data_IF_433245449708
#
_entry.id   IF_433245449708
#
_cell.length_a   1.000
_cell.length_b   1.000
_cell.length_c   1.000
_cell.angle_alpha   90.00
_cell.angle_beta   90.00
_cell.angle_gamma   90.00
#
_symmetry.space_group_name_H-M   'P 1'
#
loop_
_entity.id
_entity.type
_entity.pdbx_description
1 polymer ?
#
# COMPACT_ATOMS: atom_id res chain seq x y z
N UNK A 1 3.68 13.45 -0.88
CA UNK A 1 3.69 14.28 -1.61
C UNK A 1 2.35 15.45 -2.09
N UNK A 2 2.49 16.55 -1.62
CA UNK A 2 1.76 17.40 -1.93
C UNK A 2 1.72 17.62 -4.00
N UNK A 3 0.50 17.84 -4.39
CA UNK A 3 0.36 18.21 -6.07
C UNK A 3 1.21 19.52 -6.23
N UNK A 4 2.24 19.53 -7.35
CA UNK A 4 2.56 21.13 -8.16
C UNK A 4 1.11 21.13 -8.35
N UNK A 5 0.85 22.77 -8.19
CA UNK A 5 -0.02 23.23 -8.71
C UNK A 5 -0.56 22.75 -10.45
N UNK A 6 -1.94 22.57 -10.32
CA UNK A 6 -2.64 22.36 -11.49
C UNK A 6 -2.07 23.34 -12.87
N UNK A 7 -1.67 24.28 -12.47
CA UNK A 7 -0.99 25.41 -13.56
C UNK A 7 0.29 25.22 -14.74
N UNK A 8 1.19 23.83 -13.67
CA UNK A 8 2.41 23.91 -14.30
C UNK A 8 2.39 22.42 -15.08
N UNK A 9 2.65 22.52 -16.45
CA UNK A 9 2.80 21.71 -17.61
C UNK A 9 3.73 20.84 -17.27
N UNK A 10 3.80 19.45 -16.96
CA UNK A 10 5.13 18.40 -17.04
C UNK A 10 6.20 19.03 -17.90
N UNK A 11 7.34 19.26 -17.29
CA UNK A 11 8.53 19.99 -18.19
C UNK A 11 9.54 20.00 -17.40
N UNK A 12 10.39 21.15 -17.82
CA UNK A 12 11.64 21.42 -16.84
C UNK A 12 11.16 21.97 -15.84
N UNK A 13 10.49 22.87 -15.63
CA UNK A 13 9.59 23.76 -14.59
C UNK A 13 8.83 22.99 -13.62
N UNK A 14 8.47 21.76 -13.70
CA UNK A 14 7.88 20.59 -13.34
C UNK A 14 9.14 20.12 -12.70
N UNK A 15 10.29 19.55 -12.84
CA UNK A 15 11.39 18.86 -12.83
C UNK A 15 11.97 19.68 -11.82
N UNK A 16 12.13 21.20 -11.93
CA UNK A 16 12.90 22.56 -11.14
C UNK A 16 11.99 22.22 -9.37
N UNK A 17 10.67 22.43 -9.74
CA UNK A 17 9.81 22.61 -8.48
C UNK A 17 10.00 20.75 -7.63
N UNK A 18 10.01 20.23 -8.48
CA UNK A 18 10.16 19.12 -7.59
C UNK A 18 11.54 18.83 -7.17
N UNK A 19 12.91 18.69 -7.77
CA UNK A 19 13.88 19.28 -7.09
C UNK A 19 14.06 20.23 -6.25
N UNK A 20 13.76 20.96 -6.31
CA UNK A 20 13.62 22.04 -4.73
C UNK A 20 12.63 21.66 -3.59
N UNK A 21 11.16 20.41 -3.89
CA UNK A 21 10.87 19.94 -2.99
C UNK A 21 11.57 18.97 -2.51
N UNK A 22 12.20 18.34 -3.11
CA UNK A 22 13.66 17.62 -2.69
C UNK A 22 14.20 17.99 -1.64
N UNK A 23 15.38 19.07 -1.72
CA UNK A 23 16.00 19.75 -1.67
C UNK A 23 15.31 20.32 -0.05
N UNK A 24 14.06 20.54 0.02
CA UNK A 24 13.56 21.05 1.55
C UNK A 24 13.07 19.89 2.01
N UNK A 25 13.08 18.64 1.77
CA UNK A 25 12.69 17.42 2.14
C UNK A 25 14.13 17.15 3.13
N UNK A 26 15.34 17.49 1.81
CA UNK A 26 16.53 17.20 2.72
C UNK A 26 16.99 18.35 3.87
N UNK A 27 16.50 19.59 3.58
CA UNK A 27 16.98 20.78 4.84
C UNK A 27 16.12 20.20 6.52
N UNK A 28 14.60 19.37 6.14
CA UNK A 28 13.68 19.28 6.97
C UNK A 28 14.70 17.78 7.43
N UNK A 29 14.75 16.83 6.87
CA UNK A 29 15.54 15.80 7.58
C UNK A 29 17.24 16.19 8.57
N UNK A 30 18.12 16.98 7.78
CA UNK A 30 19.14 18.00 7.82
C UNK A 30 18.56 18.20 9.47
N UNK A 31 18.05 18.95 9.66
CA UNK A 31 17.47 20.00 11.02
C UNK A 31 17.08 19.10 12.05
N UNK A 32 16.29 18.33 11.37
CA UNK A 32 15.99 17.29 12.46
C UNK A 32 17.31 16.14 12.90
N UNK A 33 17.99 15.54 12.51
CA UNK A 33 19.21 15.57 12.87
C UNK A 33 20.32 16.17 13.43
N UNK A 34 20.34 17.49 13.28
CA UNK A 34 20.76 18.41 14.15
C UNK A 34 20.09 18.77 15.58
N UNK A 35 18.80 18.30 15.73
CA UNK A 35 18.12 18.33 16.92
C UNK A 35 18.85 17.64 17.56
N UNK A 36 18.95 16.20 17.26
CA UNK A 36 19.32 15.04 17.82
C UNK A 36 20.86 15.09 18.27
N UNK A 37 21.20 15.40 17.37
CA UNK A 37 23.17 15.06 17.05
C UNK A 37 23.96 16.24 16.73
N UNK A 38 24.07 17.42 17.75
CA UNK A 38 24.19 18.55 17.36
C UNK A 38 25.90 18.80 17.19
N UNK A 39 26.51 17.52 18.47
CA UNK A 39 28.00 17.59 17.99
C UNK A 39 29.02 17.11 16.54
N UNK A 40 27.64 16.71 15.67
CA UNK A 40 28.39 16.35 14.46
C UNK A 40 28.57 17.96 13.71
N UNK A 41 27.50 18.67 14.18
CA UNK A 41 27.84 20.28 13.75
C UNK A 41 29.00 20.48 14.58
N UNK A 42 28.85 20.89 15.27
CA UNK A 42 30.06 21.55 16.61
C UNK A 42 31.75 20.36 15.77
N UNK A 43 31.76 19.78 15.50
CA UNK A 43 32.91 19.30 15.13
C UNK A 43 33.24 19.54 13.77
N UNK A 44 32.14 19.91 13.16
CA UNK A 44 32.51 20.46 11.65
C UNK A 44 33.33 21.42 11.21
N UNK A 45 34.12 21.61 9.97
CA UNK A 45 34.85 22.83 9.96
C UNK A 45 33.57 24.29 9.84
N UNK A 46 34.36 25.41 9.86
CA UNK A 46 33.56 26.78 9.88
C UNK A 46 32.48 26.84 8.70
N UNK A 47 33.15 26.26 7.58
CA UNK A 47 32.77 26.18 6.11
C UNK A 47 31.83 25.04 6.02
N UNK A 48 31.90 24.45 6.29
CA UNK A 48 30.70 23.14 5.97
C UNK A 48 29.61 23.53 6.97
N UNK A 49 29.76 24.19 8.44
CA UNK A 49 28.75 24.71 8.96
C UNK A 49 28.00 25.88 8.32
N UNK A 50 28.79 26.42 7.41
CA UNK A 50 27.96 27.69 7.05
C UNK A 50 27.45 27.58 5.58
N UNK A 51 27.52 26.54 4.80
CA UNK A 51 27.00 25.48 3.85
C UNK A 51 25.94 24.90 4.27
N UNK A 52 25.87 24.81 5.32
CA UNK A 52 24.51 24.01 6.29
C UNK A 52 23.74 24.47 6.46
N UNK A 53 23.61 25.89 6.78
CA UNK A 53 22.88 26.60 7.19
C UNK A 53 22.68 27.44 6.56
N UNK A 54 23.01 27.70 4.99
CA UNK A 54 22.67 28.42 3.89
C UNK A 54 21.80 27.42 2.92
N UNK A 55 22.22 26.18 3.19
CA UNK A 55 21.27 25.51 2.41
C UNK A 55 20.07 25.16 3.18
N UNK A 56 19.92 25.39 4.62
CA UNK A 56 18.72 25.14 4.95
C UNK A 56 17.70 25.98 4.90
N UNK A 57 18.68 27.59 4.80
CA UNK A 57 17.77 28.53 4.54
C UNK A 57 16.98 28.93 3.25
N UNK A 58 18.03 28.39 2.41
CA UNK A 58 17.62 28.64 0.93
C UNK A 58 16.45 27.50 0.66
N UNK A 59 16.77 26.32 0.89
CA UNK A 59 16.05 25.27 0.56
C UNK A 59 14.55 25.06 1.08
N UNK A 60 14.06 25.69 2.46
CA UNK A 60 13.08 25.81 3.21
C UNK A 60 12.12 25.75 2.56
N UNK A 61 10.57 25.53 2.34
CA UNK A 61 9.83 26.13 1.56
C UNK A 61 8.71 26.48 2.74
N UNK A 62 8.31 27.65 2.54
CA UNK A 62 7.50 28.11 3.80
C UNK A 62 8.14 29.16 4.67
N UNK A 63 7.84 29.54 6.00
CA UNK A 63 8.74 29.73 7.21
C UNK A 63 9.03 29.28 7.89
N UNK A 64 10.41 28.90 8.13
CA UNK A 64 11.49 28.01 8.89
C UNK A 64 11.14 28.09 10.40
N UNK A 65 10.56 29.26 11.01
CA UNK A 65 10.62 29.14 12.40
C UNK A 65 9.13 28.43 12.69
N UNK A 66 8.26 28.19 11.66
CA UNK A 66 6.70 28.07 12.20
C UNK A 66 6.97 26.44 12.26
N UNK A 67 7.24 25.93 11.06
CA UNK A 67 7.55 24.19 10.38
C UNK A 67 8.63 23.91 11.78
N UNK A 68 9.95 24.78 12.20
CA UNK A 68 10.91 23.94 13.22
C UNK A 68 10.81 24.69 14.36
N UNK A 69 10.06 25.58 14.82
CA UNK A 69 9.86 25.89 16.59
C UNK A 69 9.61 25.15 17.25
N UNK A 70 9.25 24.01 17.12
CA UNK A 70 8.67 22.71 17.88
C UNK A 70 10.22 22.14 18.28
N UNK A 71 11.49 21.67 17.20
CA UNK A 71 12.70 21.50 17.20
C UNK A 71 13.47 22.50 18.24
N UNK A 72 12.71 24.23 18.84
CA UNK A 72 14.13 24.67 19.75
C UNK A 72 13.70 24.48 20.92
N UNK A 73 12.52 23.74 21.58
CA UNK A 73 11.66 23.15 22.83
C UNK A 73 12.66 22.57 23.17
N UNK A 74 12.79 22.98 25.35
CA UNK A 74 14.49 22.28 25.81
C UNK A 74 14.79 20.73 25.87
N UNK A 75 13.67 20.07 25.01
CA UNK A 75 13.54 18.03 25.00
C UNK A 75 14.48 17.75 24.46
N UNK A 76 15.01 18.90 23.24
CA UNK A 76 16.18 18.20 22.23
C UNK A 76 17.44 18.82 22.15
N UNK A 77 18.31 18.00 22.52
CA UNK A 77 19.52 18.78 23.17
C UNK A 77 20.37 19.67 21.92
N UNK A 78 20.00 19.35 20.78
CA UNK A 78 20.53 20.41 20.08
C UNK A 78 19.75 21.75 19.62
N UNK A 79 18.71 22.02 20.41
CA UNK A 79 17.68 22.82 20.80
C UNK A 79 18.41 24.31 20.66
N UNK A 80 18.87 24.51 20.99
CA UNK A 80 20.31 25.81 21.50
C UNK A 80 21.18 26.34 19.95
N UNK A 81 21.03 25.09 19.20
CA UNK A 81 21.87 25.33 18.01
C UNK A 81 20.99 25.19 16.91
N UNK A 82 19.88 24.63 17.04
CA UNK A 82 18.53 25.33 16.11
C UNK A 82 18.31 26.19 16.39
N UNK A 83 17.62 27.15 17.22
CA UNK A 83 17.78 28.36 17.61
C UNK A 83 19.04 29.01 16.96
N UNK A 84 19.98 29.06 16.94
CA UNK A 84 20.99 29.75 16.02
C UNK A 84 20.83 29.54 14.88
N UNK A 85 20.58 27.93 14.52
CA UNK A 85 20.65 28.07 12.97
C UNK A 85 19.71 29.33 12.64
N UNK A 86 18.55 28.83 12.75
CA UNK A 86 17.30 29.89 12.18
C UNK A 86 17.20 31.03 12.69
N UNK A 87 17.80 31.61 13.37
CA UNK A 87 18.15 33.45 13.51
C UNK A 87 19.84 34.18 13.09
N UNK A 88 20.53 32.86 12.40
CA UNK A 88 21.49 33.14 11.93
C UNK A 88 21.75 33.83 10.61
N UNK A 89 22.72 35.05 10.26
CA UNK A 89 22.39 35.40 9.16
C UNK A 89 23.38 34.88 8.32
N UNK A 90 22.83 34.33 7.06
CA UNK A 90 23.32 33.61 5.89
C UNK A 90 24.56 33.99 4.88
N UNK A 91 25.18 33.72 4.87
CA UNK A 91 26.29 34.03 3.90
C UNK A 91 25.63 33.21 2.44
N UNK A 92 26.22 34.16 1.81
CA UNK A 92 25.83 33.66 0.52
C UNK A 92 26.81 32.66 -0.44
N UNK A 93 26.56 31.50 -0.25
CA UNK A 93 27.76 30.68 -0.39
C UNK A 93 27.64 30.69 -2.03
N UNK A 94 26.98 30.08 -2.54
CA UNK A 94 26.66 30.29 -4.17
C UNK A 94 25.39 31.26 -4.94
N UNK A 95 25.83 31.93 -6.07
CA UNK A 95 25.24 32.31 -6.27
C UNK A 95 23.85 32.01 -6.70
N UNK A 96 22.54 32.69 -6.95
CA UNK A 96 21.18 32.62 -6.90
C UNK A 96 20.87 31.51 -7.96
N UNK A 97 21.76 31.63 -9.07
CA UNK A 97 21.01 30.79 -10.09
C UNK A 97 22.37 29.55 -10.46
N UNK A 98 22.47 29.04 -9.44
CA UNK A 98 23.45 27.83 -9.48
C UNK A 98 22.30 26.39 -9.79
N UNK A 99 23.38 25.99 -10.90
CA UNK A 99 22.98 24.55 -11.13
C UNK A 99 22.29 23.76 -9.83
N UNK A 100 21.91 22.62 -10.30
CA UNK A 100 21.17 21.94 -9.13
C UNK A 100 22.14 21.13 -8.83
N UNK A 101 23.25 20.42 -9.57
CA UNK A 101 24.18 19.70 -9.73
C UNK A 101 25.27 20.23 -8.79
N UNK A 102 25.40 21.61 -8.69
CA UNK A 102 26.00 22.35 -7.81
C UNK A 102 26.10 22.52 -6.51
N UNK A 103 24.63 22.72 -6.36
CA UNK A 103 23.98 22.82 -4.76
C UNK A 103 24.08 21.71 -4.11
N UNK A 104 23.63 20.14 -5.36
CA UNK A 104 24.07 18.97 -4.51
C UNK A 104 25.39 18.49 -4.11
N UNK A 105 26.28 18.83 -4.68
CA UNK A 105 27.53 18.93 -4.66
C UNK A 105 28.43 19.79 -3.69
N UNK A 106 27.80 20.69 -3.17
CA UNK A 106 28.03 21.36 -1.80
C UNK A 106 27.69 20.61 -0.75
N UNK A 107 26.05 20.18 -1.09
CA UNK A 107 25.48 20.00 0.32
C UNK A 107 26.61 18.60 0.52
N UNK A 108 26.73 17.87 -0.47
CA UNK A 108 26.99 16.45 -0.02
C UNK A 108 28.32 16.89 0.43
N UNK A 109 29.24 17.37 -0.15
CA UNK A 109 30.47 17.72 0.55
C UNK A 109 30.37 18.05 1.86
N UNK A 110 29.83 19.22 2.37
CA UNK A 110 29.30 19.25 3.95
C UNK A 110 29.14 18.24 4.61
N UNK A 111 28.50 17.53 4.18
CA UNK A 111 27.78 16.06 4.70
C UNK A 111 29.06 15.27 5.00
N UNK A 112 29.15 15.24 4.15
CA UNK A 112 30.77 14.04 3.90
C UNK A 112 31.89 14.54 4.90
N UNK A 113 32.00 16.08 5.28
CA UNK A 113 32.96 16.17 6.22
C UNK A 113 32.50 16.44 7.61
N UNK A 114 31.13 16.39 7.76
CA UNK A 114 30.17 15.66 9.30
C UNK A 114 30.57 13.95 9.37
N UNK A 115 30.56 13.37 8.59
CA UNK A 115 30.87 11.59 8.61
C UNK A 115 29.63 11.08 7.97
N UNK A 116 28.78 12.09 7.21
CA UNK A 116 27.88 11.23 6.57
C UNK A 116 28.09 11.26 5.31
N UNK A 117 27.90 9.67 4.40
CA UNK A 117 28.49 9.67 3.22
C UNK A 117 27.86 9.92 2.48
N UNK A 118 26.21 9.73 2.46
CA UNK A 118 24.96 10.40 1.06
C UNK A 118 23.98 10.31 1.72
N UNK A 119 23.20 10.63 0.67
CA UNK A 119 21.79 11.03 0.61
C UNK A 119 21.10 10.24 0.18
N UNK A 120 19.90 9.75 0.71
CA UNK A 120 18.80 8.93 0.32
C UNK A 120 17.38 9.50 0.01
N UNK A 121 16.76 9.72 -1.27
CA UNK A 121 15.65 10.26 -1.26
C UNK A 121 15.07 9.35 -1.70
N UNK A 122 14.12 8.87 -0.67
CA UNK A 122 13.28 7.67 -0.87
C UNK A 122 11.88 8.13 -0.80
N UNK A 123 10.96 7.93 -1.63
CA UNK A 123 9.53 8.08 -2.10
C UNK A 123 8.37 6.98 -2.41
N UNK A 124 7.72 7.67 -1.86
CA UNK A 124 6.60 5.63 -1.83
C UNK A 124 5.28 6.70 -1.71
N UNK A 125 4.21 5.59 -2.36
CA UNK A 125 2.75 6.21 -2.17
C UNK A 125 2.30 7.17 -2.97
N UNK A 126 2.44 6.41 -4.58
CA UNK A 126 2.11 7.39 -5.79
C UNK A 126 1.11 7.02 -6.33
N UNK A 127 0.27 5.88 -5.81
CA UNK A 127 -0.89 5.24 -5.74
C UNK A 127 -1.98 5.94 -6.22
N UNK A 128 -2.06 6.66 -4.61
CA UNK A 128 -3.38 8.14 -4.71
C UNK A 128 -3.07 9.07 -6.12
N UNK A 129 -2.06 8.95 -6.42
CA UNK A 129 -1.92 9.97 -7.85
C UNK A 129 -2.08 9.13 -9.16
N UNK A 130 -1.97 7.93 -9.23
CA UNK A 130 -2.27 6.80 -10.11
C UNK A 130 -3.56 7.08 -10.30
N UNK A 131 -4.31 6.98 -9.33
CA UNK A 131 -5.57 6.87 -9.23
C UNK A 131 -6.52 8.19 -9.64
N UNK A 132 -5.77 9.74 -9.57
CA UNK A 132 -6.54 10.84 -9.65
C UNK A 132 -6.04 11.84 -11.06
N UNK A 133 -4.71 11.42 -11.48
CA UNK A 133 -4.17 12.01 -12.28
C UNK A 133 -2.85 11.08 -12.76
N UNK A 134 -3.84 9.92 -13.55
CA UNK A 134 -2.43 9.17 -14.07
C UNK A 134 -1.56 9.76 -15.26
N UNK A 135 -2.32 9.93 -16.21
CA UNK A 135 -1.11 10.92 -17.33
C UNK A 135 -0.14 11.96 -16.92
N UNK A 136 -0.86 12.74 -16.11
CA UNK A 136 0.59 13.98 -15.81
C UNK A 136 1.41 12.95 -13.99
N UNK A 137 1.16 12.17 -13.48
CA UNK A 137 2.40 11.62 -13.25
C UNK A 137 2.76 10.73 -13.93
N UNK A 138 2.82 9.99 -15.11
CA UNK A 138 3.31 9.82 -16.16
C UNK A 138 4.34 10.52 -16.81
N UNK A 139 3.56 11.35 -17.74
CA UNK A 139 4.64 12.94 -17.70
C UNK A 139 5.36 13.50 -16.92
N UNK A 140 5.15 13.53 -15.61
CA UNK A 140 6.43 14.16 -14.46
C UNK A 140 7.58 12.85 -14.24
N UNK A 141 7.30 11.87 -14.23
CA UNK A 141 8.07 10.81 -14.00
C UNK A 141 8.92 10.65 -15.01
N UNK A 142 8.48 10.99 -16.31
CA UNK A 142 9.59 10.74 -17.16
C UNK A 142 9.92 12.02 -17.89
N UNK A 143 9.88 13.27 -17.22
CA UNK A 143 10.52 14.74 -17.40
C UNK A 143 11.60 14.52 -15.59
N UNK A 144 11.20 14.10 -15.41
CA UNK A 144 12.17 13.94 -14.08
C UNK A 144 13.51 12.79 -14.22
N UNK A 145 12.61 11.25 -15.02
CA UNK A 145 14.00 10.58 -15.66
C UNK A 145 15.18 10.56 -16.50
N UNK A 146 14.27 11.89 -16.99
CA UNK A 146 15.14 12.17 -18.08
C UNK A 146 15.89 13.41 -17.92
N UNK A 147 15.99 13.78 -16.89
CA UNK A 147 16.84 14.82 -16.08
C UNK A 147 18.00 14.06 -15.44
N UNK A 148 18.79 13.87 -16.27
CA UNK A 148 20.48 13.21 -16.22
C UNK A 148 21.04 13.46 -15.39
N UNK A 149 21.24 14.52 -15.01
CA UNK A 149 21.95 15.72 -13.64
C UNK A 149 21.58 14.86 -12.72
N UNK A 150 20.74 15.01 -12.47
CA UNK A 150 19.72 14.23 -10.86
C UNK A 150 20.54 13.11 -10.27
N UNK A 151 20.51 12.28 -11.40
CA UNK A 151 21.31 10.91 -11.25
C UNK A 151 22.70 11.06 -11.32
N UNK A 152 23.83 11.57 -11.80
CA UNK A 152 25.35 11.32 -12.46
C UNK A 152 25.84 11.85 -10.91
N UNK A 153 25.37 12.59 -9.48
CA UNK A 153 25.86 13.05 -8.76
C UNK A 153 26.10 11.96 -7.42
N UNK A 154 27.50 11.49 -7.11
CA UNK A 154 28.49 11.03 -6.17
C UNK A 154 28.09 11.66 -4.82
N UNK A 155 27.02 10.31 -4.40
CA UNK A 155 26.58 11.03 -2.56
C UNK A 155 24.94 11.08 -2.75
N UNK A 156 24.38 11.04 -3.82
CA UNK A 156 22.69 11.17 -3.86
C UNK A 156 21.80 9.98 -4.89
N UNK A 157 21.22 9.55 -3.43
CA UNK A 157 20.48 8.25 -4.12
C UNK A 157 19.06 8.30 -3.89
N UNK A 158 18.09 7.71 -5.61
CA UNK A 158 17.50 7.74 -5.46
C UNK A 158 16.69 6.53 -5.36
N UNK A 159 15.57 6.33 -4.65
CA UNK A 159 14.71 4.75 -4.58
C UNK A 159 13.25 5.35 -4.35
N UNK A 160 12.38 5.13 -5.70
CA UNK A 160 11.55 5.22 -6.19
C UNK A 160 10.62 3.50 -5.86
N UNK A 161 9.24 4.05 -5.02
CA UNK A 161 8.47 2.76 -5.58
C UNK A 161 7.38 2.69 -6.18
N UNK A 162 7.31 2.15 -7.48
CA UNK A 162 6.22 2.59 -8.39
C UNK A 162 5.18 1.41 -8.39
N UNK A 163 3.99 1.44 -8.88
CA UNK A 163 3.17 1.03 -9.43
C UNK A 163 3.81 -0.50 -10.73
N UNK A 164 4.05 -1.51 -10.90
CA UNK A 164 4.27 -2.27 -11.64
C UNK A 164 3.72 -1.55 -13.38
N UNK A 165 2.76 -1.31 -13.29
CA UNK A 165 1.99 -1.12 -14.25
C UNK A 165 2.02 0.06 -14.77
N UNK A 166 3.27 1.16 -14.25
CA UNK A 166 3.73 2.02 -14.50
C UNK A 166 4.70 2.02 -15.22
N UNK A 167 5.81 1.04 -15.09
CA UNK A 167 7.25 0.59 -15.84
C UNK A 167 7.23 0.85 -17.16
N UNK A 168 6.21 -0.10 -18.21
CA UNK A 168 6.41 -0.35 -19.62
C UNK A 168 5.93 1.40 -20.29
N UNK A 169 5.40 1.70 -19.65
CA UNK A 169 5.10 3.58 -20.00
C UNK A 169 5.87 4.67 -19.63
N UNK A 170 6.83 4.14 -18.37
CA UNK A 170 8.17 5.15 -18.09
C UNK A 170 9.22 4.79 -18.62
N UNK A 171 9.14 2.93 -19.20
CA UNK A 171 10.25 2.87 -19.95
C UNK A 171 11.76 3.46 -20.86
N UNK A 172 10.66 4.74 -21.85
CA UNK A 172 11.13 5.06 -22.59
C UNK A 172 12.20 6.83 -21.84
N UNK A 173 11.90 6.67 -20.53
CA UNK A 173 12.78 7.99 -20.01
C UNK A 173 14.29 7.98 -20.42
N UNK A 174 14.65 8.57 -20.36
CA UNK A 174 16.05 8.86 -20.70
C UNK A 174 17.16 8.08 -20.27
N UNK A 175 17.04 8.53 -18.47
CA UNK A 175 17.94 7.58 -17.54
C UNK A 175 17.25 6.02 -17.52
N UNK A 176 16.22 5.51 -17.67
CA UNK A 176 15.95 4.13 -18.15
C UNK A 176 16.46 3.43 -19.34
N UNK A 177 16.24 4.55 -20.30
CA UNK A 177 16.66 4.10 -21.79
C UNK A 177 18.56 3.81 -21.43
N UNK A 178 19.28 5.14 -20.94
CA UNK A 178 20.67 4.98 -20.72
C UNK A 178 21.33 3.69 -19.69
N UNK A 179 20.45 3.36 -19.15
CA UNK A 179 20.92 2.31 -18.03
C UNK A 179 21.38 3.13 -16.55
N UNK A 180 21.02 4.56 -16.47
CA UNK A 180 21.03 5.25 -15.22
C UNK A 180 20.33 4.87 -13.80
N UNK A 181 19.00 4.49 -14.02
CA UNK A 181 18.23 3.92 -13.40
C UNK A 181 18.23 2.53 -13.58
N UNK A 182 17.94 1.78 -12.22
CA UNK A 182 17.39 0.32 -12.21
C UNK A 182 16.61 0.12 -11.78
N UNK A 183 15.38 -1.01 -12.20
CA UNK A 183 14.23 -1.53 -11.57
C UNK A 183 14.81 -2.58 -11.28
N UNK A 184 14.18 -2.81 -9.76
CA UNK A 184 14.33 -3.44 -9.22
C UNK A 184 12.17 -4.18 -9.08
N UNK A 185 12.08 -5.69 -9.49
CA UNK A 185 10.55 -6.07 -9.08
C UNK A 185 10.67 -6.64 -7.69
N UNK A 186 9.61 -5.85 -6.87
CA UNK A 186 9.16 -6.76 -5.69
C UNK A 186 8.19 -7.99 -5.82
N UNK A 187 8.41 -8.83 -5.61
CA UNK A 187 7.49 -10.37 -5.97
C UNK A 187 7.58 -10.79 -4.67
N UNK A 188 6.39 -11.70 -4.59
CA UNK A 188 6.10 -12.24 -3.70
C UNK A 188 5.45 -13.37 -3.90
N UNK A 189 6.26 -14.64 -3.45
CA UNK A 189 5.34 -16.08 -3.63
C UNK A 189 5.44 -16.62 -2.33
N UNK A 190 4.73 -17.96 -2.45
CA UNK A 190 3.64 -18.53 -1.55
C UNK A 190 5.58 -18.82 -0.38
N UNK A 191 5.72 -18.93 -0.64
CA UNK A 191 7.45 -19.65 -0.07
C UNK A 191 7.91 -18.69 1.12
N UNK A 192 8.16 -16.99 0.31
CA UNK A 192 8.82 -16.59 0.81
C UNK A 192 7.80 -15.68 1.87
N UNK A 193 6.43 -15.41 1.64
CA UNK A 193 5.21 -15.38 2.49
C UNK A 193 4.94 -16.01 3.67
N UNK A 194 5.16 -17.27 3.80
CA UNK A 194 5.22 -18.36 4.49
C UNK A 194 6.70 -18.00 5.83
N UNK A 195 7.82 -18.10 4.90
CA UNK A 195 8.75 -17.63 5.74
C UNK A 195 8.81 -15.92 6.62
N UNK A 196 8.35 -15.33 5.99
CA UNK A 196 7.46 -13.98 6.61
C UNK A 196 6.79 -14.16 7.67
N UNK A 197 5.89 -14.95 7.54
CA UNK A 197 4.96 -14.89 8.67
C UNK A 197 5.71 -15.71 9.86
N UNK A 198 6.21 -16.79 9.60
CA UNK A 198 6.59 -17.56 10.32
C UNK A 198 8.06 -16.97 11.15
N UNK A 199 8.81 -15.95 10.47
CA UNK A 199 9.58 -15.04 11.37
C UNK A 199 8.84 -13.74 12.25
N UNK A 200 7.36 -13.78 11.60
CA UNK A 200 6.56 -12.63 12.54
C UNK A 200 6.34 -13.14 13.63
N UNK A 201 6.17 -14.29 13.41
CA UNK A 201 5.01 -15.45 14.81
C UNK A 201 6.56 -15.84 15.74
N UNK A 202 7.92 -16.17 15.34
CA UNK A 202 8.88 -15.92 16.02
C UNK A 202 8.92 -15.17 16.84
N UNK A 203 9.08 -13.78 16.25
CA UNK A 203 9.07 -12.34 17.07
C UNK A 203 8.58 -12.23 18.23
N UNK A 204 6.61 -12.07 17.49
CA UNK A 204 5.80 -11.72 18.76
C UNK A 204 6.19 -12.46 19.85
N UNK A 205 6.34 -14.15 19.29
CA UNK A 205 6.90 -15.14 20.93
C UNK A 205 7.62 -14.92 21.41
N UNK A 206 8.78 -14.13 21.36
CA UNK A 206 9.95 -13.86 22.00
C UNK A 206 10.76 -15.55 21.20
N UNK A 207 10.91 -16.37 20.18
CA UNK A 207 11.43 -17.27 19.73
C UNK A 207 12.45 -16.98 18.89
N UNK A 208 13.28 -18.41 18.77
CA UNK A 208 14.45 -17.85 17.31
C UNK A 208 13.40 -18.64 16.34
N UNK A 209 12.76 -19.55 15.89
CA UNK A 209 11.86 -20.05 15.21
C UNK A 209 10.41 -19.95 15.59
N UNK A 210 9.37 -20.33 14.60
CA UNK A 210 8.07 -20.50 14.86
C UNK A 210 7.56 -21.20 13.96
N UNK A 211 7.05 -22.24 13.25
CA UNK A 211 6.30 -22.79 12.41
C UNK A 211 5.26 -22.42 12.57
N UNK A 212 4.51 -22.28 11.54
CA UNK A 212 3.13 -22.20 11.01
C UNK A 212 1.94 -23.37 11.60
N UNK A 213 2.67 -24.58 11.52
CA UNK A 213 2.10 -26.04 12.28
C UNK A 213 2.28 -25.94 13.46
N UNK A 214 3.01 -25.16 14.16
CA UNK A 214 3.03 -24.75 15.80
C UNK A 214 1.31 -23.80 16.08
N UNK A 215 1.26 -23.01 15.19
CA UNK A 215 0.08 -22.32 14.89
C UNK A 215 -1.23 -23.28 14.82
N UNK A 216 -1.26 -23.24 13.85
CA UNK A 216 -2.35 -24.34 13.68
C UNK A 216 -1.90 -26.15 13.22
N UNK A 217 -2.73 -26.49 13.46
CA UNK A 217 -2.13 -28.36 13.03
C UNK A 217 -3.47 -28.82 11.74
N UNK A 218 -4.31 -27.21 11.11
CA UNK A 218 -5.60 -28.14 10.47
C UNK A 218 -4.80 -28.44 9.15
N UNK A 219 -4.94 -29.89 8.57
CA UNK A 219 -4.57 -29.89 7.19
C UNK A 219 -4.85 -28.67 5.76
N UNK A 220 -5.90 -28.62 5.75
CA UNK A 220 -6.00 -27.78 4.77
C UNK A 220 -5.53 -26.33 5.40
N UNK A 221 -5.21 -25.84 6.34
CA UNK A 221 -4.89 -24.36 6.66
C UNK A 221 -3.83 -23.34 5.64
N UNK A 222 -2.76 -24.34 5.39
CA UNK A 222 -1.81 -23.76 4.74
C UNK A 222 -2.29 -23.42 2.85
N UNK A 223 -2.99 -24.26 2.44
CA UNK A 223 -3.65 -23.92 1.14
C UNK A 223 -4.80 -22.66 1.20
N UNK A 224 -5.51 -23.04 2.02
CA UNK A 224 -6.37 -21.80 2.52
C UNK A 224 -6.28 -20.37 2.66
N UNK A 225 -4.67 -20.47 3.37
CA UNK A 225 -4.40 -19.54 3.14
C UNK A 225 -2.96 -18.58 2.37
N UNK A 226 -2.77 -19.62 1.66
CA UNK A 226 -1.81 -19.22 -0.02
C UNK A 226 -3.23 -18.60 -0.65
N UNK A 227 -4.46 -19.53 -0.77
CA UNK A 227 -5.63 -18.82 -1.41
C UNK A 227 -5.91 -17.63 -0.98
N UNK A 228 -6.17 -16.89 -0.09
CA UNK A 228 -6.19 -15.82 0.79
C UNK A 228 -5.35 -14.77 0.56
N UNK A 229 -4.48 -14.85 0.75
CA UNK A 229 -3.51 -14.13 1.17
C UNK A 229 -3.12 -13.74 -0.30
N UNK A 230 -2.60 -14.80 -1.11
CA UNK A 230 -2.59 -13.92 -2.55
C UNK A 230 -0.91 -13.93 -2.61
N UNK A 231 -0.63 -12.64 -3.27
CA UNK A 231 0.47 -12.11 -3.16
C UNK A 231 0.98 -10.99 -2.18
N UNK A 232 -0.23 -10.99 -1.09
CA UNK A 232 0.03 -9.61 -0.71
C UNK A 232 -0.18 -9.89 0.85
N UNK A 233 1.56 -9.60 1.15
CA UNK A 233 2.07 -10.13 3.01
C UNK A 233 1.11 -9.53 4.05
N UNK A 234 0.48 -8.31 3.43
CA UNK A 234 -0.29 -7.81 4.98
C UNK A 234 -1.46 -8.84 4.81
N UNK A 235 -1.98 -9.04 3.58
CA UNK A 235 -3.15 -10.23 3.91
C UNK A 235 -3.14 -11.48 4.41
N UNK A 236 -1.84 -12.27 4.39
CA UNK A 236 -1.44 -13.23 5.11
C UNK A 236 -1.30 -12.73 6.68
N UNK A 237 -0.54 -11.60 6.95
CA UNK A 237 -0.03 -11.05 8.16
C UNK A 237 -2.13 -11.18 8.90
N UNK A 238 -2.73 -10.64 8.28
CA UNK A 238 -4.24 -10.17 8.78
C UNK A 238 -5.02 -11.33 9.22
N UNK A 239 -4.51 -12.53 8.05
CA UNK A 239 -5.41 -13.63 8.49
C UNK A 239 -4.73 -14.34 9.72
N UNK A 240 -3.93 -14.34 9.78
CA UNK A 240 -2.60 -14.77 10.63
C UNK A 240 -3.41 -13.99 12.30
N UNK A 241 -3.15 -12.52 12.26
CA UNK A 241 -3.41 -12.08 13.33
C UNK A 241 -4.27 -13.05 14.46
N UNK A 242 -5.47 -12.69 13.78
CA UNK A 242 -6.16 -13.73 14.46
C UNK A 242 -6.16 -15.16 15.45
N UNK A 243 -5.79 -15.99 14.58
CA UNK A 243 -5.14 -17.08 15.04
C UNK A 243 -3.83 -16.81 16.16
N UNK A 244 -3.02 -15.98 15.79
CA UNK A 244 -1.88 -15.97 16.77
C UNK A 244 -2.79 -15.56 18.00
N UNK A 245 -3.63 -14.19 18.20
CA UNK A 245 -4.18 -13.63 19.34
C UNK A 245 -4.70 -14.57 19.87
N UNK A 246 -5.85 -16.00 19.78
CA UNK A 246 -6.40 -17.03 19.53
C UNK A 246 -5.43 -17.56 20.71
N UNK A 247 -4.11 -18.06 20.02
CA UNK A 247 -2.61 -18.73 20.51
C UNK A 247 -2.45 -18.42 21.84
N UNK A 248 -1.78 -16.77 21.39
CA UNK A 248 -1.72 -16.28 22.75
C UNK A 248 -2.09 -16.40 23.98
N UNK A 249 -3.77 -15.83 23.85
CA UNK A 249 -4.79 -16.25 24.92
C UNK A 249 -4.59 -17.79 25.82
N UNK A 250 -4.00 -18.72 25.08
CA UNK A 250 -4.27 -19.72 25.09
C UNK A 250 -3.06 -20.89 25.38
N UNK A 251 -1.45 -20.39 26.21
CA UNK A 251 -0.37 -20.36 25.99
C UNK A 251 -0.48 -22.10 26.30
N UNK A 252 -1.26 -23.07 26.69
CA UNK A 252 -0.67 -24.17 27.48
C UNK A 252 -1.85 -25.02 25.87
N UNK A 253 -1.93 -24.47 25.50
CA UNK A 253 -2.59 -25.12 24.20
C UNK A 253 -2.07 -25.57 23.21
N UNK A 254 -2.14 -26.76 22.59
CA UNK A 254 -1.45 -27.67 21.34
C UNK A 254 -2.27 -27.09 20.38
N UNK A 255 -1.32 -26.82 19.10
CA UNK A 255 -1.81 -25.87 17.95
C UNK A 255 -3.19 -25.70 17.72
N UNK A 256 -3.73 -24.72 16.73
CA UNK A 256 -5.07 -24.48 17.24
C UNK A 256 -5.65 -25.70 15.95
N UNK A 257 -7.08 -26.55 16.52
CA UNK A 257 -7.17 -27.43 15.62
C UNK A 257 -8.49 -27.20 14.42
N UNK A 258 -8.65 -28.19 13.71
CA UNK A 258 -9.58 -27.49 12.68
C UNK A 258 -10.36 -27.34 13.02
N UNK A 259 -11.22 -27.38 13.60
CA UNK A 259 -12.69 -27.01 14.17
C UNK A 259 -12.62 -25.71 14.58
N UNK A 260 -11.66 -25.16 15.90
CA UNK A 260 -11.61 -23.96 16.25
C UNK A 260 -11.08 -23.18 15.24
N UNK A 261 -9.90 -23.27 14.09
CA UNK A 261 -9.81 -22.59 12.93
C UNK A 261 -10.77 -22.71 11.81
N UNK A 262 -11.94 -23.20 11.93
CA UNK A 262 -13.28 -23.01 10.92
C UNK A 262 -13.96 -22.01 11.68
N UNK A 263 -13.86 -21.96 12.96
CA UNK A 263 -14.85 -21.08 13.62
C UNK A 263 -14.09 -19.62 14.03
N UNK A 264 -12.82 -19.76 13.92
CA UNK A 264 -12.09 -18.33 13.84
C UNK A 264 -12.32 -17.77 12.10
N UNK A 265 -11.84 -18.26 11.09
CA UNK A 265 -12.13 -17.79 9.92
C UNK A 265 -13.00 -17.61 9.59
N UNK A 266 -14.47 -18.27 10.14
CA UNK A 266 -16.01 -17.60 9.68
C UNK A 266 -15.94 -16.19 10.60
N UNK A 267 -15.66 -15.97 11.99
CA UNK A 267 -15.87 -14.88 12.74
C UNK A 267 -15.01 -13.50 11.48
N UNK A 268 -13.65 -14.28 10.85
CA UNK A 268 -12.69 -13.35 10.35
C UNK A 268 -12.86 -13.31 8.84
N UNK A 269 -13.73 -13.10 8.16
CA UNK A 269 -13.92 -14.01 7.16
C UNK A 269 -12.40 -13.07 5.97
N UNK A 270 -12.36 -13.42 4.96
CA UNK A 270 -10.98 -12.39 3.97
C UNK A 270 -12.07 -11.19 3.27
N UNK A 271 -11.04 -10.32 3.04
CA UNK A 271 -11.18 -8.75 2.69
C UNK A 271 -12.30 -9.40 1.42
N UNK A 272 -13.07 -8.27 0.88
CA UNK A 272 -13.73 -8.73 -0.21
C UNK A 272 -14.46 -7.61 -0.93
N UNK A 273 -13.70 -7.20 -2.14
CA UNK A 273 -14.02 -5.82 -2.68
C UNK A 273 -14.47 -6.36 -4.26
N UNK A 274 -15.19 -5.58 -4.68
CA UNK A 274 -15.72 -5.82 -6.12
C UNK A 274 -15.76 -4.30 -7.06
N UNK A 275 -14.64 -4.60 -7.86
CA UNK A 275 -14.85 -3.32 -9.45
C UNK A 275 -15.68 -3.78 -10.39
N UNK A 276 -16.85 -3.14 -10.16
CA UNK A 276 -17.74 -3.32 -11.27
C UNK A 276 -17.47 -3.14 -12.43
N UNK A 277 -16.63 -1.96 -12.26
CA UNK A 277 -16.15 -1.49 -13.92
C UNK A 277 -14.90 -2.76 -14.53
N UNK A 278 -13.99 -3.12 -13.66
CA UNK A 278 -13.13 -4.15 -14.06
C UNK A 278 -13.76 -5.67 -14.12
N UNK A 279 -14.60 -6.00 -14.15
CA UNK A 279 -15.39 -7.58 -14.01
C UNK A 279 -14.57 -7.77 -12.86
N UNK A 280 -13.83 -7.57 -11.92
CA UNK A 280 -12.65 -8.44 -11.11
C UNK A 280 -13.38 -7.73 -9.30
N UNK A 281 -13.10 -9.16 -8.97
CA UNK A 281 -12.96 -8.99 -7.15
C UNK A 281 -11.62 -9.02 -6.78
N UNK A 282 -11.66 -8.63 -5.46
CA UNK A 282 -10.46 -8.99 -4.67
C UNK A 282 -11.02 -9.37 -3.46
N UNK A 283 -10.46 -10.83 -2.82
CA UNK A 283 -10.39 -11.84 -2.01
C UNK A 283 -9.65 -11.84 -0.89
N UNK A 284 -9.45 -11.62 -0.11
CA UNK A 284 -7.64 -10.95 0.37
C UNK A 284 -7.21 -10.59 -0.42
N UNK A 285 -6.06 -10.77 -0.40
CA UNK A 285 -4.69 -10.36 -1.33
C UNK A 285 -4.73 -11.07 -2.97
N UNK A 286 -5.90 -12.37 -3.15
CA UNK A 286 -6.25 -12.61 -4.56
C UNK A 286 -7.21 -11.51 -5.32
N UNK A 287 -6.58 -11.05 -6.63
CA UNK A 287 -7.58 -11.00 -7.73
C UNK A 287 -8.36 -12.40 -8.39
N UNK A 288 -9.02 -12.28 -8.75
CA UNK A 288 -10.17 -12.78 -9.50
C UNK A 288 -10.17 -12.15 -10.31
N UNK A 289 -10.56 -12.63 -11.84
CA UNK A 289 -11.19 -11.87 -13.36
C UNK A 289 -12.57 -12.87 -12.75
N UNK A 290 -13.64 -11.80 -13.41
CA UNK A 290 -15.11 -12.41 -13.28
C UNK A 290 -15.69 -12.44 -14.66
N UNK A 291 -14.76 -12.41 -15.44
CA UNK A 291 -15.13 -12.30 -17.13
C UNK A 291 -15.46 -13.77 -17.46
N UNK A 292 -14.92 -14.95 -16.95
CA UNK A 292 -15.40 -16.24 -17.04
C UNK A 292 -16.92 -16.78 -16.49
N UNK A 293 -17.41 -15.79 -15.11
CA UNK A 293 -18.19 -16.01 -14.65
C UNK A 293 -19.49 -15.72 -16.12
N UNK A 294 -20.83 -17.47 -15.44
CA UNK A 294 -21.67 -16.73 -16.68
C UNK A 294 -22.57 -15.48 -15.82
N UNK A 295 -23.31 -15.03 -17.27
CA UNK A 295 -24.02 -13.20 -16.88
C UNK A 295 -24.25 -13.18 -15.59
N UNK A 296 -25.52 -13.93 -15.41
CA UNK A 296 -26.44 -14.55 -14.23
C UNK A 296 -25.50 -14.75 -13.16
N UNK A 297 -24.28 -15.35 -12.91
CA UNK A 297 -23.79 -15.42 -11.67
C UNK A 297 -23.48 -14.23 -11.62
N UNK A 298 -22.93 -13.42 -12.14
CA UNK A 298 -22.04 -11.89 -12.06
C UNK A 298 -23.22 -11.11 -11.54
N UNK A 299 -23.96 -11.11 -11.96
CA UNK A 299 -25.50 -10.26 -11.59
C UNK A 299 -25.94 -10.25 -10.33
N UNK A 300 -25.93 -11.60 -9.98
CA UNK A 300 -26.20 -12.39 -8.70
C UNK A 300 -25.34 -12.10 -7.70
N UNK A 301 -24.13 -11.32 -8.17
CA UNK A 301 -22.78 -11.29 -7.19
C UNK A 301 -22.74 -10.40 -6.87
N UNK A 302 -23.25 -9.19 -8.17
CA UNK A 302 -23.31 -7.46 -7.70
C UNK A 302 -24.47 -7.43 -7.02
N UNK A 303 -25.87 -8.09 -7.02
CA UNK A 303 -26.77 -7.92 -6.34
C UNK A 303 -26.46 -8.31 -5.20
N UNK A 304 -25.90 -9.16 -4.48
CA UNK A 304 -25.77 -9.39 -3.41
C UNK A 304 -24.49 -8.55 -2.77
N UNK A 305 -23.34 -8.01 -3.24
CA UNK A 305 -22.48 -6.83 -2.84
C UNK A 305 -23.26 -5.60 -2.73
N UNK A 306 -24.07 -5.12 -3.40
CA UNK A 306 -25.34 -4.12 -3.11
C UNK A 306 -26.02 -4.35 -1.78
N UNK A 307 -26.05 -5.65 -1.26
CA UNK A 307 -26.89 -6.00 -0.23
C UNK A 307 -26.22 -6.97 0.47
N UNK A 308 -24.96 -6.09 1.09
CA UNK A 308 -23.60 -7.34 1.92
C UNK A 308 -23.99 -7.26 3.36
N UNK A 309 -24.39 -8.17 3.62
CA UNK A 309 -24.91 -8.51 5.35
C UNK A 309 -26.27 -9.28 5.10
N UNK A 310 -26.77 -8.83 4.10
CA UNK A 310 -28.72 -9.25 4.40
C UNK A 310 -28.62 -10.66 3.89
N UNK A 311 -29.75 -10.99 4.40
CA UNK A 311 -30.20 -12.48 4.10
C UNK A 311 -31.20 -12.27 2.49
N UNK A 312 -30.36 -13.03 0.98
CA UNK A 312 -31.08 -12.48 0.06
C UNK A 312 -31.97 -13.97 -0.14
N UNK A 313 -33.21 -14.05 -0.36
CA UNK A 313 -34.09 -15.35 -0.82
C UNK A 313 -33.63 -15.70 -2.37
N UNK A 314 -33.92 -16.94 -2.06
CA UNK A 314 -33.26 -17.60 -3.57
C UNK A 314 -34.54 -17.16 -4.56
N UNK A 315 -36.12 -16.93 -4.18
CA UNK A 315 -36.94 -16.05 -4.89
C UNK A 315 -36.60 -14.76 -5.62
N UNK A 316 -35.94 -14.40 -4.74
CA UNK A 316 -35.45 -13.20 -5.32
C UNK A 316 -34.51 -12.86 -5.91
N UNK A 317 -33.36 -13.57 -5.79
CA UNK A 317 -32.22 -14.10 -7.04
C UNK A 317 -32.81 -14.17 -8.38
N UNK A 318 -33.89 -15.17 -8.22
CA UNK A 318 -34.61 -15.85 -9.26
C UNK A 318 -35.15 -14.70 -10.14
N UNK A 319 -36.36 -13.66 -9.40
CA UNK A 319 -37.45 -13.34 -9.94
C UNK A 319 -36.68 -11.86 -10.43
N UNK A 320 -35.63 -10.87 -9.20
CA UNK A 320 -35.53 -10.15 -9.48
C UNK A 320 -33.99 -10.13 -10.28
N UNK A 321 -32.90 -11.14 -10.45
CA UNK A 321 -32.08 -10.56 -11.09
C UNK A 321 -32.12 -11.85 -12.09
N UNK A 322 -32.46 -12.81 -12.11
CA UNK A 322 -32.14 -13.66 -12.96
C UNK A 322 -33.17 -13.31 -14.38
N UNK A 323 -34.41 -13.29 -14.01
CA UNK A 323 -35.91 -12.80 -14.99
C UNK A 323 -35.98 -11.67 -15.14
N UNK A 324 -35.39 -10.85 -14.19
CA UNK A 324 -35.31 -8.86 -14.22
C UNK A 324 -36.79 -8.12 -13.84
N UNK A 325 -37.15 -9.21 -12.85
CA UNK A 325 -38.38 -8.64 -12.43
C UNK A 325 -38.43 -6.94 -11.05
N UNK A 326 -39.22 -6.51 -10.87
CA UNK A 326 -39.23 -5.33 -9.98
C UNK A 326 -39.72 -6.04 -8.69
N UNK A 327 -40.33 -7.23 -8.50
CA UNK A 327 -40.95 -7.53 -7.36
C UNK A 327 -40.96 -9.42 -7.55
N UNK A 328 -40.78 -9.83 -6.46
CA UNK A 328 -40.99 -11.54 -6.42
C UNK A 328 -42.78 -11.71 -6.62
N UNK A 329 -43.41 -11.89 -7.75
CA UNK A 329 -44.63 -12.39 -7.73
C UNK A 329 -45.31 -13.26 -6.78
N UNK A 330 -46.42 -13.13 -6.02
CA UNK A 330 -47.12 -14.04 -5.33
C UNK A 330 -47.98 -14.95 -6.28
N UNK A 331 -48.49 -16.46 -5.49
CA UNK A 331 -48.64 -17.42 -6.33
C UNK A 331 -50.16 -17.00 -7.34
N UNK A 332 -50.60 -16.28 -7.27
CA UNK A 332 -51.70 -16.27 -8.09
C UNK A 332 -51.36 -15.07 -9.28
N UNK A 333 -49.91 -14.45 -9.12
CA UNK A 333 -49.46 -14.00 -10.30
C UNK A 333 -49.34 -14.59 -11.71
N UNK A 334 -49.12 -14.49 -12.77
CA UNK A 334 -49.32 -14.93 -13.95
C UNK A 334 -47.71 -15.41 -14.28
N UNK A 335 -46.74 -14.61 -13.77
CA UNK A 335 -45.21 -14.47 -13.86
C UNK A 335 -44.85 -15.63 -12.66
N UNK A 336 -45.50 -16.24 -11.88
CA UNK A 336 -45.51 -16.96 -10.95
C UNK A 336 -44.79 -18.19 -10.77
N UNK A 337 -43.65 -18.45 -10.41
CA UNK A 337 -42.92 -19.89 -10.64
C UNK A 337 -42.62 -20.93 -9.20
N UNK A 338 -43.09 -21.92 -8.92
CA UNK A 338 -42.98 -22.72 -7.46
C UNK A 338 -41.46 -22.65 -6.85
N UNK A 339 -40.64 -22.70 -6.03
CA UNK A 339 -39.32 -22.93 -6.07
C UNK A 339 -38.85 -24.02 -6.32
N UNK A 340 -39.32 -25.01 -6.61
CA UNK A 340 -39.06 -26.41 -7.27
C UNK A 340 -38.54 -26.45 -8.46
N UNK A 341 -39.34 -25.38 -9.81
CA UNK A 341 -39.07 -25.19 -10.62
C UNK A 341 -37.67 -24.13 -11.07
N UNK A 342 -37.07 -23.23 -10.25
CA UNK A 342 -35.91 -22.69 -10.21
C UNK A 342 -34.86 -22.62 -8.96
N UNK A 343 -34.74 -23.59 -8.09
CA UNK A 343 -33.83 -23.14 -6.85
C UNK A 343 -32.77 -24.28 -7.61
N UNK A 344 -32.39 -25.45 -8.18
CA UNK A 344 -31.31 -25.73 -8.76
C UNK A 344 -30.78 -25.11 -9.76
N UNK A 345 -31.58 -24.24 -10.68
CA UNK A 345 -30.85 -23.07 -11.19
C UNK A 345 -30.08 -22.27 -10.33
N UNK A 346 -30.63 -21.66 -9.41
CA UNK A 346 -30.18 -21.21 -8.19
C UNK A 346 -29.16 -21.19 -7.22
N UNK A 347 -29.47 -22.68 -7.23
CA UNK A 347 -27.93 -23.22 -6.58
C UNK A 347 -27.15 -23.59 -7.22
N UNK A 348 -26.78 -23.77 -8.91
CA UNK A 348 -26.11 -23.92 -9.62
C UNK A 348 -25.48 -22.47 -9.82
N UNK A 349 -25.89 -21.26 -10.09
CA UNK A 349 -25.24 -20.64 -10.33
C UNK A 349 -24.49 -19.53 -9.12
N UNK A 350 -24.81 -20.32 -7.66
CA UNK A 350 -24.17 -20.03 -6.00
C UNK A 350 -22.95 -20.86 -5.95
N UNK A 351 -23.11 -22.06 -6.26
CA UNK A 351 -21.82 -22.57 -6.45
C UNK A 351 -20.74 -22.42 -7.11
N UNK A 352 -21.22 -21.70 -8.50
CA UNK A 352 -20.65 -21.23 -9.44
C UNK A 352 -20.09 -19.87 -9.01
N UNK A 353 -20.56 -19.28 -8.18
CA UNK A 353 -19.81 -17.80 -7.08
C UNK A 353 -18.74 -18.63 -6.56
N UNK A 354 -19.36 -19.43 -5.52
CA UNK A 354 -18.34 -20.01 -4.49
C UNK A 354 -17.25 -20.47 -5.19
N UNK A 355 -16.71 -21.03 -6.25
CA UNK A 355 -15.63 -21.97 -6.97
C UNK A 355 -14.54 -20.88 -7.55
N UNK A 356 -15.34 -19.69 -7.90
CA UNK A 356 -14.48 -18.52 -8.10
C UNK A 356 -14.39 -17.71 -6.89
N UNK A 357 -15.14 -17.35 -5.82
CA UNK A 357 -14.63 -16.12 -5.03
C UNK A 357 -14.41 -16.61 -3.90
N UNK A 358 -14.56 -18.40 -3.17
CA UNK A 358 -14.33 -19.12 -2.06
C UNK A 358 -12.96 -19.57 -1.91
N UNK A 359 -11.93 -19.26 -0.79
CA UNK A 359 -10.72 -20.11 -0.98
C UNK A 359 -10.94 -21.76 -0.72
N UNK A 360 -12.14 -22.01 -0.18
CA UNK A 360 -12.40 -23.42 0.24
C UNK A 360 -14.11 -23.34 -0.23
N UNK A 361 -14.34 -23.75 -1.22
CA UNK A 361 -15.92 -23.67 -1.73
C UNK A 361 -17.15 -24.71 -1.48
N UNK A 362 -16.21 -25.64 -0.10
CA UNK A 362 -17.26 -26.87 0.55
C UNK A 362 -17.41 -25.81 1.41
N UNK A 363 -16.51 -24.80 2.41
CA UNK A 363 -16.98 -24.35 3.33
C UNK A 363 -16.73 -23.48 3.70
N UNK A 364 -17.82 -22.63 2.93
CA UNK A 364 -17.79 -21.01 2.87
C UNK A 364 -17.66 -20.24 3.42
N UNK A 365 -17.02 -19.19 3.40
CA UNK A 365 -16.39 -18.11 4.54
C UNK A 365 -17.27 -16.96 3.86
N UNK A 366 -17.24 -16.41 2.75
CA UNK A 366 -17.98 -15.46 1.75
C UNK A 366 -19.96 -15.46 1.71
N UNK A 367 -20.03 -16.18 0.66
CA UNK A 367 -21.67 -16.64 0.73
C UNK A 367 -21.82 -17.64 1.36
N UNK A 368 -22.95 -17.05 2.28
CA UNK A 368 -23.37 -17.84 3.47
C UNK A 368 -24.39 -18.54 3.18
N UNK A 369 -24.97 -19.71 3.15
CA UNK A 369 -26.52 -20.04 3.21
C UNK A 369 -27.19 -19.87 4.23
N UNK A 370 -28.28 -19.51 4.35
CA UNK A 370 -29.18 -19.47 5.76
C UNK A 370 -30.44 -20.56 5.63
N UNK A 371 -30.02 -21.56 5.88
CA UNK A 371 -30.99 -23.07 5.39
C UNK A 371 -32.24 -22.52 5.30
N UNK A 372 -33.62 -22.59 4.89
CA UNK A 372 -34.51 -22.18 4.48
C UNK A 372 -35.09 -20.66 4.36
N UNK A 373 -33.32 -20.00 4.26
CA UNK A 373 -34.38 -18.13 3.94
C UNK A 373 -33.67 -18.03 2.84
N UNK A 374 -32.15 -18.19 2.32
CA UNK A 374 -31.97 -17.45 1.24
C UNK A 374 -30.29 -18.05 1.32
N UNK A 375 -29.15 -16.80 0.99
CA UNK A 375 -27.92 -16.41 0.91
C UNK A 375 -27.88 -15.19 1.26
N UNK A 376 -26.55 -14.85 1.84
CA UNK A 376 -25.74 -13.97 2.60
C UNK A 376 -24.58 -13.91 1.94
N UNK A 377 -23.79 -12.50 1.30
CA UNK A 377 -22.45 -11.93 1.26
C UNK A 377 -21.84 -11.51 1.99
N UNK A 378 -20.82 -12.19 3.25
CA UNK A 378 -20.17 -11.40 4.16
C UNK A 378 -19.23 -10.52 3.55
N UNK A 379 -19.09 -9.42 3.44
CA UNK A 379 -17.83 -8.16 3.52
C UNK A 379 -17.32 -8.12 4.49
N UNK A 380 -15.60 -7.87 4.58
CA UNK A 380 -15.18 -7.51 5.75
C UNK A 380 -14.49 -6.41 4.53
N UNK A 381 -14.33 -5.23 4.48
CA UNK A 381 -13.90 -4.15 4.14
C UNK A 381 -12.01 -3.59 4.07
#
# INVERSE_FOLDING_TARGET
PVPPSEEIRPGLAWVKQMARRILDACAASLIHHLAHHPEDYTVAPPWAQARLVWFIHRFTLGKPELRWGPLTESQYRGASLIRQILTATVPDVIYEDAPLEQIIAELVNALQTMGMESIWVLSDGLEGWSEIAFDRLIEGLRAFFSTLSLFEHKGLVYKLCLLAHIEPVISRAGGLARRRIESIHLRWDAPTLRRLVERRLAFAFGREAFSLQELCSAPDFLEWLEKVGGESPREWLDQIAILAEYYARHPDASPIDEKTWRKLRLRHPPRFYLDEKRCQAIVGGRRINLEELPEKAYEILRYLYQRSGEVVSKGELYFRVYRGLDRVPRPADPDYEAPKDYASLIDTNIWRLRKAIEPDPKNPVLLITRRGFGVTLRVRW
#
